data_IF_243959511017
#
_entry.id   IF_243959511017
#
_cell.length_a   1.000
_cell.length_b   1.000
_cell.length_c   1.000
_cell.angle_alpha   90.00
_cell.angle_beta   90.00
_cell.angle_gamma   90.00
#
_symmetry.space_group_name_H-M   'P 1'
#
loop_
_entity.id
_entity.type
_entity.pdbx_description
1 polymer ?
#
# COMPACT_ATOMS: atom_id res chain seq x y z
N UNK A 1 -28.55 -14.74 51.64
CA UNK A 1 -29.52 -15.88 50.79
C UNK A 1 -30.01 -15.96 49.14
N UNK A 2 -29.08 -16.73 48.50
CA UNK A 2 -28.63 -16.36 46.79
C UNK A 2 -30.13 -16.08 45.92
N UNK A 3 -30.12 -15.18 45.13
CA UNK A 3 -30.94 -15.71 43.86
C UNK A 3 -29.86 -14.27 42.68
N UNK A 4 -29.38 -14.26 41.43
CA UNK A 4 -29.98 -15.45 40.87
C UNK A 4 -30.34 -14.72 39.68
N UNK A 5 -29.56 -15.12 38.28
CA UNK A 5 -29.95 -14.57 36.84
C UNK A 5 -29.42 -12.94 36.30
N UNK A 6 -28.89 -13.35 35.26
CA UNK A 6 -28.91 -12.69 34.41
C UNK A 6 -27.87 -11.46 33.75
N UNK A 7 -26.09 -11.97 33.72
CA UNK A 7 -25.45 -10.92 32.73
C UNK A 7 -25.99 -10.72 31.65
N UNK A 8 -27.07 -10.22 30.70
CA UNK A 8 -27.20 -10.02 29.33
C UNK A 8 -26.42 -8.60 29.36
N UNK A 9 -25.43 -8.98 28.20
CA UNK A 9 -24.73 -7.81 27.45
C UNK A 9 -25.42 -7.54 26.25
N UNK A 10 -25.95 -7.13 25.90
CA UNK A 10 -26.85 -6.63 24.24
C UNK A 10 -25.76 -6.97 23.38
N UNK A 11 -26.37 -7.24 22.41
CA UNK A 11 -25.32 -7.57 21.16
C UNK A 11 -25.65 -6.29 20.20
N UNK A 12 -24.69 -5.30 19.72
CA UNK A 12 -25.13 -4.54 19.37
C UNK A 12 -23.96 -3.71 18.66
N UNK A 13 -22.35 -3.80 19.35
CA UNK A 13 -21.64 -3.16 18.53
C UNK A 13 -21.49 -3.49 16.97
N UNK A 14 -22.31 -2.38 16.23
CA UNK A 14 -22.27 -1.91 15.21
C UNK A 14 -20.73 -0.93 15.16
N UNK A 15 -19.67 -2.03 14.57
CA UNK A 15 -18.37 -0.82 13.82
C UNK A 15 -19.03 -0.31 12.85
N UNK A 16 -19.02 1.44 13.01
CA UNK A 16 -19.42 1.84 12.00
C UNK A 16 -18.18 2.35 11.14
N UNK A 17 -18.51 1.85 9.60
CA UNK A 17 -17.31 1.38 9.01
C UNK A 17 -16.99 3.12 8.32
N UNK A 18 -16.97 3.87 8.49
CA UNK A 18 -16.55 5.62 8.62
C UNK A 18 -15.62 6.47 9.48
N UNK A 19 -14.12 6.39 9.77
CA UNK A 19 -13.01 6.50 10.67
C UNK A 19 -11.77 6.38 10.07
N UNK A 20 -11.59 6.72 8.91
CA UNK A 20 -10.09 6.43 7.98
C UNK A 20 -10.20 8.29 7.76
N UNK A 21 -10.75 9.35 7.73
CA UNK A 21 -10.44 10.40 7.51
C UNK A 21 -9.51 10.81 8.82
N UNK A 22 -8.03 10.89 8.54
CA UNK A 22 -7.26 11.85 8.96
C UNK A 22 -5.79 11.56 8.66
N UNK A 23 -4.91 11.68 7.63
CA UNK A 23 -3.98 11.99 7.58
C UNK A 23 -3.58 13.01 7.13
N UNK A 24 -3.39 14.35 7.65
CA UNK A 24 -2.43 15.54 7.65
C UNK A 24 -1.93 16.28 6.37
N UNK A 25 -2.97 17.44 6.09
CA UNK A 25 -2.69 18.17 4.96
C UNK A 25 -1.49 19.27 5.86
N UNK A 26 -0.68 19.12 5.32
CA UNK A 26 0.87 20.20 5.00
C UNK A 26 1.80 19.79 3.78
N UNK A 27 0.77 20.30 2.66
CA UNK A 27 1.02 20.23 1.19
C UNK A 27 2.45 21.25 1.08
N UNK A 28 3.91 20.01 1.66
CA UNK A 28 5.24 20.15 1.00
C UNK A 28 5.27 18.98 0.08
N UNK A 29 4.24 19.39 -1.35
CA UNK A 29 4.47 18.13 -2.24
C UNK A 29 4.07 16.88 -1.86
N UNK A 30 3.44 16.24 -0.99
CA UNK A 30 3.07 15.02 -0.36
C UNK A 30 3.19 14.01 -1.54
N UNK A 31 3.92 12.95 -1.20
CA UNK A 31 3.93 11.84 -2.28
C UNK A 31 2.65 11.03 -2.09
N UNK A 32 1.92 10.84 -2.51
CA UNK A 32 0.30 9.86 -2.13
C UNK A 32 1.05 8.69 -2.04
N UNK A 33 1.28 8.16 -1.57
CA UNK A 33 1.90 7.05 -1.04
C UNK A 33 0.61 5.51 -1.65
N UNK A 34 -0.46 5.98 -1.50
CA UNK A 34 -1.35 5.33 -2.03
C UNK A 34 -1.09 4.92 -3.81
N UNK A 35 -1.38 6.30 -4.33
CA UNK A 35 -1.03 5.85 -5.82
C UNK A 35 0.39 5.48 -6.44
N UNK A 36 2.05 5.72 -5.52
CA UNK A 36 2.68 5.57 -5.93
C UNK A 36 3.06 3.64 -5.77
N UNK A 37 2.07 3.23 -4.28
CA UNK A 37 2.19 1.50 -3.90
C UNK A 37 1.42 1.16 -5.70
N UNK A 38 0.29 1.69 -5.58
CA UNK A 38 -0.17 1.09 -7.19
C UNK A 38 0.91 0.85 -8.40
N UNK A 39 1.38 2.15 -8.73
CA UNK A 39 2.44 2.53 -9.64
C UNK A 39 3.67 1.58 -9.42
N UNK A 40 3.54 1.51 -8.30
CA UNK A 40 5.11 0.19 -8.19
C UNK A 40 5.05 -1.46 -8.51
N UNK A 41 2.91 -1.39 -7.91
CA UNK A 41 2.62 -2.76 -8.30
C UNK A 41 2.68 -3.17 -9.51
N UNK A 42 2.37 -1.78 -10.68
CA UNK A 42 1.85 -1.80 -11.89
C UNK A 42 3.44 -2.35 -12.48
N UNK A 43 4.56 -1.60 -12.23
CA UNK A 43 5.98 -1.70 -12.60
C UNK A 43 6.53 -3.13 -12.20
N UNK A 44 6.30 -3.65 -10.95
CA UNK A 44 6.64 -5.44 -10.62
C UNK A 44 6.13 -6.29 -11.53
N UNK A 45 4.34 -6.05 -11.76
CA UNK A 45 3.91 -6.78 -12.75
C UNK A 45 4.11 -6.77 -14.51
N UNK A 46 4.82 -5.52 -14.39
CA UNK A 46 5.36 -5.60 -15.85
C UNK A 46 6.75 -6.11 -15.97
N UNK A 47 7.18 -5.96 -15.06
CA UNK A 47 8.83 -6.47 -15.08
C UNK A 47 9.27 -8.12 -15.15
N UNK A 48 7.75 -8.43 -14.23
CA UNK A 48 7.67 -10.11 -14.30
C UNK A 48 7.08 -10.74 -15.10
N UNK A 49 6.10 -10.21 -16.04
CA UNK A 49 5.69 -10.53 -17.36
C UNK A 49 6.97 -10.29 -18.31
N UNK A 50 7.52 -9.24 -18.35
CA UNK A 50 8.30 -9.22 -19.48
C UNK A 50 9.57 -10.48 -18.90
N UNK A 51 9.82 -10.32 -17.96
CA UNK A 51 10.63 -11.45 -17.85
C UNK A 51 10.63 -13.14 -17.85
N UNK A 52 9.36 -13.09 -18.02
CA UNK A 52 8.51 -14.48 -18.21
C UNK A 52 9.06 -14.79 -19.87
N UNK A 53 8.28 -13.40 -20.46
CA UNK A 53 8.01 -13.66 -21.96
C UNK A 53 9.79 -13.22 -22.74
N UNK A 54 10.52 -12.49 -22.53
CA UNK A 54 11.80 -12.25 -22.80
C UNK A 54 12.65 -12.14 -21.78
N UNK A 55 12.93 -13.46 -21.13
CA UNK A 55 14.26 -13.59 -20.63
C UNK A 55 15.71 -13.48 -20.65
N UNK A 56 16.41 -13.25 -22.53
CA UNK A 56 17.39 -12.86 -23.01
C UNK A 56 17.50 -11.46 -22.73
N UNK A 57 16.64 -10.44 -23.09
CA UNK A 57 16.75 -8.96 -22.55
C UNK A 57 16.14 -9.02 -21.74
N UNK A 58 15.01 -9.27 -20.52
CA UNK A 58 14.93 -8.78 -19.68
C UNK A 58 15.82 -9.75 -18.35
N UNK A 59 17.27 -9.29 -18.10
CA UNK A 59 17.85 -10.01 -16.87
C UNK A 59 17.49 -9.59 -15.73
N UNK A 60 17.88 -10.61 -14.59
CA UNK A 60 17.53 -9.78 -13.23
C UNK A 60 18.08 -8.82 -12.65
N UNK A 61 19.50 -8.51 -13.19
CA UNK A 61 20.27 -7.01 -12.95
C UNK A 61 19.12 -5.93 -13.40
N UNK A 62 18.59 -5.99 -14.79
CA UNK A 62 18.26 -5.21 -15.65
C UNK A 62 16.63 -4.52 -14.84
N UNK A 63 16.12 -5.63 -14.11
CA UNK A 63 14.87 -5.26 -13.45
C UNK A 63 15.29 -4.41 -12.09
N UNK A 64 16.33 -5.13 -11.16
CA UNK A 64 16.25 -4.81 -10.19
C UNK A 64 16.98 -3.21 -10.24
N UNK A 65 17.48 -3.01 -11.29
CA UNK A 65 18.23 -1.74 -11.70
C UNK A 65 17.34 -0.52 -11.85
N UNK A 66 16.13 -1.12 -12.84
CA UNK A 66 14.59 -0.15 -12.91
C UNK A 66 14.07 -0.43 -11.42
N UNK A 67 14.02 -1.06 -10.89
CA UNK A 67 13.10 -1.03 -9.88
C UNK A 67 13.64 0.03 -8.82
N UNK A 68 15.09 0.41 -8.45
CA UNK A 68 15.98 1.10 -7.58
C UNK A 68 15.99 2.86 -7.93
N UNK A 69 15.99 2.55 -9.51
CA UNK A 69 15.86 3.68 -10.07
C UNK A 69 14.46 4.30 -10.04
N UNK A 70 13.35 3.57 -9.91
CA UNK A 70 11.77 4.27 -10.01
C UNK A 70 11.80 4.51 -8.30
N UNK A 71 12.28 3.71 -7.12
CA UNK A 71 12.62 4.31 -6.05
C UNK A 71 13.36 5.06 -4.94
N UNK A 72 14.44 5.70 -6.27
CA UNK A 72 14.87 6.37 -6.17
C UNK A 72 14.76 8.09 -6.06
N UNK A 73 13.28 7.98 -7.48
CA UNK A 73 13.11 8.85 -8.58
C UNK A 73 11.70 9.26 -6.96
N UNK A 74 10.73 8.61 -6.33
CA UNK A 74 10.00 8.50 -5.32
C UNK A 74 10.96 9.24 -4.14
N UNK A 75 12.12 9.02 -4.09
CA UNK A 75 13.02 9.41 -2.59
C UNK A 75 13.22 10.92 -2.90
N UNK A 76 13.98 11.00 -3.81
CA UNK A 76 14.18 12.48 -4.38
C UNK A 76 12.98 13.76 -4.15
N UNK A 77 13.15 14.71 -3.54
CA UNK A 77 12.38 16.18 -3.08
C UNK A 77 11.83 16.22 -4.05
N UNK A 78 10.44 16.29 -4.63
CA UNK A 78 10.00 16.80 -5.99
C UNK A 78 10.32 18.51 -5.58
N UNK A 79 10.85 19.24 -6.66
CA UNK A 79 11.18 20.77 -7.31
C UNK A 79 9.85 22.05 -6.73
#
# INVERSE_FOLDING_TARGET
>A
MIDGLARHRPPGARVDPEADAGVDAEADAEVDAEVETERLAALIDGLALAGVLHPDRMTPELMRDALRRHLQALAEPRP
#
